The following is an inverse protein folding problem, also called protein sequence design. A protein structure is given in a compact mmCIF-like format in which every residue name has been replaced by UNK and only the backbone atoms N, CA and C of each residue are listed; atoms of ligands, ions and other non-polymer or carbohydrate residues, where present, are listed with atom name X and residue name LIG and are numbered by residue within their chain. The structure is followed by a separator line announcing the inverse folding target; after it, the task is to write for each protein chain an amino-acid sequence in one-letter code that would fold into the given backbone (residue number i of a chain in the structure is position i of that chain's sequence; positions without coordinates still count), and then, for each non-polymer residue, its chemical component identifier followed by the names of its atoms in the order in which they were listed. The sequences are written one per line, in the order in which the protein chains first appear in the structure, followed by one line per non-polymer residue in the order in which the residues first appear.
data_IF_044201325386
#
_entry.id   IF_044201325386
#
_cell.length_a   1.000
_cell.length_b   1.000
_cell.length_c   1.000
_cell.angle_alpha   90.00
_cell.angle_beta   90.00
_cell.angle_gamma   90.00
#
_symmetry.space_group_name_H-M   'P 1'
#
loop_
_entity.id
_entity.type
_entity.pdbx_description
1 polymer ?
#
# COMPACT_ATOMS: atom_id res chain seq x y z
N UNK A 1 1.11 -7.50 -22.24
CA UNK A 1 1.76 -9.14 -21.67
C UNK A 1 0.88 -9.92 -21.94
N UNK A 2 2.10 -10.95 -22.00
CA UNK A 2 0.91 -12.56 -22.51
C UNK A 2 0.94 -13.66 -21.58
N UNK A 3 2.42 -13.44 -20.18
CA UNK A 3 1.89 -14.76 -19.44
C UNK A 3 2.06 -13.50 -18.14
N UNK A 4 1.86 -14.52 -17.29
CA UNK A 4 2.31 -14.17 -15.58
C UNK A 4 3.46 -13.56 -15.30
N UNK A 5 4.36 -13.88 -15.60
CA UNK A 5 5.79 -13.32 -15.71
C UNK A 5 6.11 -12.24 -16.31
N UNK A 6 5.78 -11.97 -17.89
CA UNK A 6 5.52 -10.91 -18.68
C UNK A 6 5.08 -9.88 -17.75
N UNK A 7 3.66 -9.89 -17.38
CA UNK A 7 2.89 -9.05 -16.67
C UNK A 7 3.01 -8.62 -15.35
N UNK A 8 3.71 -9.39 -14.40
CA UNK A 8 4.48 -9.23 -13.17
C UNK A 8 6.00 -8.27 -13.76
N UNK A 9 6.98 -8.66 -14.45
CA UNK A 9 7.59 -7.78 -15.18
C UNK A 9 7.12 -6.13 -15.25
N UNK A 10 6.26 -6.15 -15.62
CA UNK A 10 5.38 -5.30 -16.91
C UNK A 10 5.07 -4.02 -15.35
N UNK A 11 4.76 -4.73 -14.33
CA UNK A 11 3.84 -3.82 -13.52
C UNK A 11 5.56 -2.96 -12.82
N UNK A 12 6.66 -4.08 -12.77
CA UNK A 12 7.61 -3.71 -11.56
C UNK A 12 8.29 -2.16 -12.90
N UNK A 13 7.98 -2.73 -13.69
CA UNK A 13 8.90 -1.82 -14.75
C UNK A 13 7.92 -0.20 -14.69
N UNK A 14 7.06 -0.31 -14.79
CA UNK A 14 6.35 0.72 -14.47
C UNK A 14 6.78 1.25 -13.62
N UNK A 15 6.46 0.71 -11.93
CA UNK A 15 6.77 1.15 -10.45
C UNK A 15 7.79 1.88 -10.93
N UNK A 16 9.05 1.33 -11.25
CA UNK A 16 10.39 2.02 -11.56
C UNK A 16 10.91 3.02 -12.25
N UNK A 17 9.56 3.29 -13.33
CA UNK A 17 9.76 4.38 -14.66
C UNK A 17 9.13 5.91 -13.61
N UNK A 18 7.52 5.10 -12.69
CA UNK A 18 7.16 6.20 -12.26
C UNK A 18 8.68 6.90 -10.98
N UNK A 19 8.97 6.44 -10.10
CA UNK A 19 10.09 6.13 -8.94
C UNK A 19 11.37 7.02 -9.62
N UNK A 20 11.61 6.65 -10.93
CA UNK A 20 12.80 7.51 -11.48
C UNK A 20 11.87 8.71 -12.16
N UNK A 21 11.26 9.32 -12.09
CA UNK A 21 10.37 10.69 -12.46
C UNK A 21 10.83 11.82 -12.00
N UNK A 22 10.40 10.96 -10.49
CA UNK A 22 10.88 12.26 -9.16
C UNK A 22 11.43 11.54 -7.87
N UNK A 23 11.39 12.43 -7.00
CA UNK A 23 12.17 11.67 -5.68
C UNK A 23 10.87 12.04 -5.08
N UNK A 24 10.41 10.34 -4.83
CA UNK A 24 9.20 9.37 -4.47
C UNK A 24 9.63 8.65 -3.18
N UNK A 25 9.18 8.53 -2.27
CA UNK A 25 8.56 7.37 -1.37
C UNK A 25 7.15 6.94 -1.28
N UNK A 26 6.93 5.75 -0.71
CA UNK A 26 5.10 5.80 -0.64
C UNK A 26 4.13 5.58 -1.94
N UNK A 27 4.77 5.14 -3.00
CA UNK A 27 4.63 4.89 -3.97
C UNK A 27 3.88 3.46 -4.06
N UNK A 28 2.81 2.84 -3.78
CA UNK A 28 2.16 1.53 -3.54
C UNK A 28 2.08 0.94 -4.89
N UNK A 29 2.90 -0.05 -5.01
CA UNK A 29 1.97 -1.49 -6.30
C UNK A 29 0.53 -1.43 -5.99
N UNK A 30 -0.37 -1.54 -4.80
CA UNK A 30 -1.09 -1.85 -3.91
C UNK A 30 -1.98 -3.37 -4.06
N UNK A 31 -2.83 -3.39 -5.00
CA UNK A 31 -3.60 -4.64 -4.59
C UNK A 31 -2.82 -5.40 -5.97
N UNK A 32 -1.83 -5.95 -6.18
CA UNK A 32 -0.95 -6.30 -7.32
C UNK A 32 -1.47 -7.79 -7.17
N UNK A 33 -1.61 -8.38 -6.05
CA UNK A 33 -2.28 -9.95 -6.18
C UNK A 33 -3.25 -10.12 -7.22
N UNK A 34 -4.38 -8.77 -6.86
CA UNK A 34 -5.82 -8.67 -7.71
C UNK A 34 -5.51 -8.28 -9.15
N UNK A 35 -4.84 -7.53 -9.46
CA UNK A 35 -4.31 -7.09 -11.04
C UNK A 35 -3.66 -8.09 -11.71
N UNK A 36 -2.25 -9.09 -10.96
CA UNK A 36 -2.05 -10.01 -11.81
C UNK A 36 -2.77 -11.39 -11.52
N UNK A 37 -3.61 -11.56 -11.29
CA UNK A 37 -5.02 -12.43 -10.87
C UNK A 37 -5.45 -13.24 -12.56
N UNK A 38 -5.78 -12.58 -13.10
CA UNK A 38 -6.11 -12.84 -14.35
C UNK A 38 -5.18 -13.54 -15.29
N UNK A 39 -3.83 -13.33 -15.11
CA UNK A 39 -2.56 -14.03 -16.19
C UNK A 39 -1.91 -14.89 -15.65
N UNK A 40 -2.59 -15.37 -13.83
CA UNK A 40 -1.42 -16.46 -13.10
C UNK A 40 -3.21 -17.61 -12.98
N UNK A 41 -4.14 -17.11 -13.16
CA UNK A 41 -5.34 -18.29 -12.74
C UNK A 41 -5.21 -18.36 -14.81
N UNK A 42 -5.04 -17.98 -16.04
CA UNK A 42 -4.74 -18.55 -17.30
C UNK A 42 -3.70 -18.93 -17.23
N UNK A 43 -2.22 -18.92 -16.64
CA UNK A 43 -1.05 -19.66 -16.82
C UNK A 43 -0.94 -20.87 -15.98
N UNK A 44 -1.91 -20.73 -14.68
CA UNK A 44 -1.81 -22.06 -13.88
C UNK A 44 -2.36 -23.67 -15.09
N UNK A 45 -3.56 -22.30 -15.43
CA UNK A 45 -5.02 -23.63 -16.36
C UNK A 45 -4.19 -23.86 -17.66
N UNK A 46 -3.02 -23.08 -18.67
CA UNK A 46 -2.63 -23.65 -19.13
C UNK A 46 -1.55 -24.37 -19.58
N UNK A 47 -0.85 -25.11 -17.95
CA UNK A 47 0.04 -25.64 -17.81
C UNK A 47 1.84 -24.72 -18.04
N UNK A 48 1.45 -23.22 -18.20
CA UNK A 48 2.64 -22.52 -18.48
C UNK A 48 3.63 -22.02 -17.34
N UNK A 49 3.26 -22.54 -16.40
CA UNK A 49 3.59 -22.20 -15.00
C UNK A 49 3.03 -23.33 -14.23
N UNK A 50 3.92 -23.16 -12.45
CA UNK A 50 3.61 -23.90 -11.64
C UNK A 50 3.26 -23.04 -10.53
N UNK A 51 2.48 -23.31 -9.35
CA UNK A 51 2.55 -22.14 -8.13
C UNK A 51 4.09 -22.15 -7.27
N UNK A 52 5.18 -23.00 -7.67
CA UNK A 52 6.16 -23.37 -7.27
C UNK A 52 7.42 -22.40 -7.92
N UNK A 53 7.02 -21.89 -9.17
CA UNK A 53 7.38 -20.85 -9.95
C UNK A 53 7.33 -19.84 -9.81
N UNK A 54 5.88 -19.29 -9.82
CA UNK A 54 5.18 -18.43 -9.20
C UNK A 54 5.43 -17.60 -7.86
N UNK A 55 5.82 -18.58 -6.46
CA UNK A 55 6.38 -18.30 -5.68
C UNK A 55 8.01 -18.05 -5.34
N UNK A 56 8.80 -18.54 -6.56
CA UNK A 56 10.03 -18.15 -7.03
C UNK A 56 9.93 -16.97 -7.46
N UNK A 57 8.94 -16.49 -8.54
CA UNK A 57 9.14 -14.77 -8.79
C UNK A 57 8.53 -14.23 -7.96
N UNK A 58 7.77 -14.34 -6.58
CA UNK A 58 7.15 -13.39 -6.02
C UNK A 58 8.36 -13.42 -5.03
N UNK A 59 9.06 -14.43 -4.58
CA UNK A 59 10.07 -13.86 -3.47
C UNK A 59 11.49 -12.78 -4.14
N UNK A 60 11.95 -13.48 -5.43
CA UNK A 60 12.39 -12.44 -6.23
C UNK A 60 11.74 -11.06 -6.34
N UNK A 61 10.97 -11.04 -6.60
CA UNK A 61 10.04 -9.13 -6.29
C UNK A 61 10.07 -8.96 -4.97
N UNK A 62 10.07 -9.52 -4.24
CA UNK A 62 10.85 -9.05 -2.88
C UNK A 62 11.79 -8.12 -2.68
N UNK A 63 12.82 -9.60 -3.42
CA UNK A 63 14.69 -8.59 -3.57
C UNK A 63 14.68 -7.34 -4.03
N UNK A 64 13.71 -7.33 -5.27
CA UNK A 64 13.64 -5.90 -6.21
C UNK A 64 12.86 -4.93 -5.60
N UNK A 65 11.94 -4.73 -4.67
CA UNK A 65 11.08 -3.93 -3.98
C UNK A 65 12.07 -3.37 -2.60
N UNK A 66 12.96 -4.27 -2.34
CA UNK A 66 13.92 -4.03 -0.94
C UNK A 66 14.87 -2.70 -1.66
N UNK A 67 15.26 -3.54 -2.94
CA UNK A 67 15.92 -2.85 -3.26
C UNK A 67 15.99 -1.37 -4.06
N UNK A 68 14.72 -0.44 -3.73
CA UNK A 68 13.80 0.76 -4.10
C UNK A 68 14.66 1.42 -2.82
N UNK A 69 15.32 2.35 -3.51
CA UNK A 69 15.89 3.91 -2.46
C UNK A 69 15.11 5.38 -3.40
N UNK A 70 15.33 5.89 -2.25
CA UNK A 70 14.86 7.22 -1.85
C UNK A 70 15.81 8.44 -1.89
N UNK A 71 16.32 9.35 -3.31
CA UNK A 71 17.16 10.26 -2.99
C UNK A 71 17.08 11.65 -2.44
N UNK A 72 16.83 11.66 -0.95
CA UNK A 72 16.15 12.74 -0.74
C UNK A 72 17.17 13.26 0.61
N UNK A 73 17.12 14.37 1.45
CA UNK A 73 17.50 15.30 2.80
C UNK A 73 17.46 14.27 3.45
N UNK A 74 18.77 14.25 4.84
CA UNK A 74 18.46 13.07 5.63
C UNK A 74 17.20 13.44 6.66
N UNK A 75 17.19 14.14 6.66
CA UNK A 75 15.86 14.97 7.32
C UNK A 75 14.74 13.73 7.22
N UNK A 76 14.62 13.81 5.62
CA UNK A 76 13.45 12.96 4.92
C UNK A 76 13.67 11.39 5.23
N UNK A 77 15.02 10.96 4.53
CA UNK A 77 15.49 9.64 4.38
C UNK A 77 15.84 8.90 6.02
N UNK A 78 16.60 9.70 6.50
CA UNK A 78 16.83 9.40 7.76
C UNK A 78 15.90 9.21 8.87
N UNK A 79 15.00 11.00 8.83
CA UNK A 79 13.85 11.42 9.84
C UNK A 79 12.74 10.74 9.74
N UNK A 80 12.28 10.62 8.69
CA UNK A 80 10.71 10.08 8.50
C UNK A 80 10.82 8.96 7.94
N UNK A 81 11.79 8.40 6.80
CA UNK A 81 11.37 7.21 6.29
C UNK A 81 12.69 5.93 7.05
N UNK A 82 13.48 6.72 7.67
CA UNK A 82 14.19 5.49 7.98
C UNK A 82 14.71 4.23 7.27
N UNK A 83 15.17 4.87 5.76
CA UNK A 83 15.33 4.22 4.62
C UNK A 83 14.47 3.48 3.98
N UNK A 84 13.33 2.82 4.18
CA UNK A 84 12.36 2.11 3.73
C UNK A 84 11.74 3.42 2.95
N UNK A 85 11.33 2.77 1.79
CA UNK A 85 10.58 3.63 0.64
C UNK A 85 9.10 3.03 0.46
N UNK A 86 8.56 2.33 1.42
CA UNK A 86 6.85 2.34 1.83
C UNK A 86 6.15 1.69 0.42
N UNK A 87 6.72 1.10 -0.41
CA UNK A 87 6.29 0.46 -1.65
C UNK A 87 5.04 -0.67 -0.82
N UNK A 88 3.82 -0.55 -0.44
CA UNK A 88 2.83 -1.31 -0.09
C UNK A 88 1.94 -1.88 -0.50
N UNK A 89 1.92 -3.28 -0.43
CA UNK A 89 0.87 -4.32 -1.34
C UNK A 89 -0.36 -4.70 -0.74
N UNK A 90 -1.23 -4.26 -0.88
CA UNK A 90 -2.05 -4.63 -0.48
C UNK A 90 -2.77 -5.67 -0.67
N UNK A 91 -3.64 -6.54 0.44
CA UNK A 91 -4.44 -7.81 0.46
C UNK A 91 -5.81 -7.42 0.52
N UNK A 92 -6.31 -8.63 0.32
CA UNK A 92 -7.64 -8.60 0.55
C UNK A 92 -8.49 -7.59 -0.21
N UNK A 93 -9.24 -7.63 1.23
CA UNK A 93 -10.67 -6.45 0.98
C UNK A 93 -11.78 -7.41 0.04
N UNK A 94 -12.48 -5.91 -0.75
CA UNK A 94 -13.76 -6.58 -1.26
C UNK A 94 -13.79 -6.30 -2.75
N UNK A 95 -14.39 -7.47 -3.62
CA UNK A 95 -14.64 -7.03 -5.09
C UNK A 95 -15.71 -5.81 -5.80
N UNK A 96 -15.48 -5.69 -6.82
CA UNK A 96 -16.87 -4.65 -7.10
C UNK A 96 -18.17 -4.94 -6.62
N UNK A 97 -18.32 -6.21 -6.86
CA UNK A 97 -19.31 -6.36 -5.75
C UNK A 97 -20.11 -6.33 -4.50
N UNK A 98 -18.71 -6.28 -3.30
CA UNK A 98 -18.58 -6.16 -2.62
C UNK A 98 -18.23 -7.71 -1.44
N UNK A 99 -17.92 -8.94 -2.39
CA UNK A 99 -17.67 -10.28 -1.91
C UNK A 99 -16.46 -9.89 -1.84
N UNK A 100 -15.88 -10.98 -0.86
CA UNK A 100 -14.42 -10.98 -0.48
C UNK A 100 -13.50 -10.94 -1.85
N UNK A 101 -12.06 -9.99 -2.22
CA UNK A 101 -11.08 -10.25 -3.23
C UNK A 101 -10.18 -10.83 -3.10
N UNK A 102 -10.01 -12.03 -1.95
CA UNK A 102 -8.92 -12.74 -1.96
C UNK A 102 -8.87 -13.84 -2.95
N UNK A 103 -7.77 -14.04 -3.44
CA UNK A 103 -7.83 -15.38 -5.21
C UNK A 103 -6.15 -16.27 -4.05
N UNK A 104 -6.10 -16.88 -5.07
CA UNK A 104 -5.08 -17.92 -4.51
C UNK A 104 -3.67 -17.00 -4.99
N UNK A 105 -3.81 -15.93 -5.95
CA UNK A 105 -2.41 -15.66 -5.66
C UNK A 105 -1.78 -15.16 -4.44
N UNK A 106 -3.03 -14.25 -3.71
CA UNK A 106 -2.81 -13.56 -2.52
C UNK A 106 -1.98 -14.42 -1.48
N UNK A 107 -2.48 -15.67 -1.74
CA UNK A 107 -2.08 -16.53 -0.27
C UNK A 107 -0.25 -17.03 -0.90
N UNK A 108 0.02 -17.05 -1.94
CA UNK A 108 1.16 -17.10 -2.50
C UNK A 108 2.37 -15.86 -2.02
N UNK A 109 1.23 -14.86 -2.30
CA UNK A 109 2.07 -13.65 -1.91
C UNK A 109 2.33 -13.47 -0.44
N UNK A 110 1.66 -14.00 0.56
CA UNK A 110 1.57 -14.10 1.47
C UNK A 110 2.23 -15.43 1.82
N UNK A 111 2.66 -16.36 1.56
CA UNK A 111 3.51 -17.11 1.48
C UNK A 111 5.51 -16.74 0.84
N UNK A 112 5.12 -16.44 0.03
CA UNK A 112 7.00 -15.26 -0.49
C UNK A 112 7.02 -14.58 0.53
N UNK A 113 6.19 -13.78 1.66
CA UNK A 113 6.51 -13.31 2.57
C UNK A 113 7.23 -14.17 3.97
N UNK A 114 6.77 -15.07 3.86
CA UNK A 114 6.88 -16.07 4.77
C UNK A 114 8.43 -16.64 4.80
N UNK A 115 8.87 -17.29 3.33
CA UNK A 115 10.05 -17.30 2.52
C UNK A 115 11.13 -17.01 2.62
N UNK A 116 10.56 -15.92 2.26
CA UNK A 116 11.55 -14.74 1.81
C UNK A 116 11.38 -13.16 2.39
N UNK A 117 11.82 -13.45 3.83
CA UNK A 117 11.73 -12.22 4.90
C UNK A 117 12.89 -11.27 4.25
N UNK A 118 11.94 -10.07 3.98
CA UNK A 118 12.53 -8.74 3.59
C UNK A 118 11.89 -7.60 4.19
N UNK A 119 12.23 -5.97 4.18
CA UNK A 119 11.43 -5.38 4.42
C UNK A 119 10.25 -5.00 3.35
N UNK A 120 10.66 -5.01 2.51
CA UNK A 120 9.50 -5.08 1.11
C UNK A 120 9.24 -6.15 0.09
N UNK A 121 8.58 -5.60 -0.56
CA UNK A 121 7.02 -4.83 -0.54
C UNK A 121 6.43 -5.45 1.45
N UNK A 122 6.31 -4.37 1.73
CA UNK A 122 5.12 -4.69 3.34
C UNK A 122 3.77 -5.23 2.39
N UNK A 123 3.38 -5.78 3.72
CA UNK A 123 2.19 -6.52 3.40
C UNK A 123 0.98 -5.75 4.13
N UNK A 124 -0.22 -5.50 3.32
CA UNK A 124 -1.09 -4.88 4.25
C UNK A 124 -2.56 -5.52 4.12
N UNK A 125 -3.05 -6.55 4.97
CA UNK A 125 -4.70 -7.24 4.71
C UNK A 125 -5.51 -6.12 4.81
N UNK A 126 -6.26 -5.62 4.05
CA UNK A 126 -7.22 -4.80 4.39
C UNK A 126 -8.92 -5.52 4.58
N UNK A 127 -8.43 -6.11 6.14
CA UNK A 127 -9.32 -6.77 6.90
C UNK A 127 -10.66 -6.31 6.61
N UNK A 128 -11.46 -7.56 6.34
CA UNK A 128 -13.62 -7.24 6.22
C UNK A 128 -13.93 -8.30 6.84
N UNK A 129 -14.69 -8.60 7.19
CA UNK A 129 -15.61 -9.75 7.81
C UNK A 129 -16.16 -10.64 6.94
N UNK A 130 -16.00 -10.21 5.69
CA UNK A 130 -15.91 -11.25 4.94
C UNK A 130 -15.03 -12.40 4.25
N UNK A 131 -13.72 -11.75 4.42
CA UNK A 131 -12.34 -12.51 3.81
C UNK A 131 -12.30 -13.91 4.77
N UNK A 132 -11.82 -14.97 3.99
CA UNK A 132 -11.75 -16.25 4.45
C UNK A 132 -11.04 -16.33 5.28
N UNK A 133 -11.72 -17.17 6.62
CA UNK A 133 -10.94 -17.62 7.80
C UNK A 133 -9.76 -18.34 7.55
N UNK A 134 -8.92 -18.81 6.28
CA UNK A 134 -7.82 -19.89 6.47
C UNK A 134 -7.41 -18.69 5.33
N UNK A 135 -7.48 -17.62 4.89
CA UNK A 135 -6.40 -16.37 4.65
C UNK A 135 -6.23 -15.93 5.67
N UNK A 136 -7.17 -15.13 7.01
CA UNK A 136 -6.49 -14.76 8.11
C UNK A 136 -5.52 -15.45 8.64
N UNK A 137 -5.93 -16.57 8.54
CA UNK A 137 -5.03 -17.32 9.12
C UNK A 137 -3.46 -17.68 9.01
N UNK A 138 -3.13 -17.39 7.47
CA UNK A 138 -2.19 -17.57 6.52
C UNK A 138 -1.46 -16.00 6.87
N UNK A 139 -2.23 -15.17 6.79
CA UNK A 139 -1.47 -13.73 7.09
C UNK A 139 -1.28 -13.95 8.25
N UNK A 140 -2.00 -13.83 9.36
CA UNK A 140 -1.30 -14.22 10.81
C UNK A 140 0.08 -15.68 10.97
N UNK A 141 0.03 -16.54 10.32
CA UNK A 141 0.83 -17.30 10.38
C UNK A 141 2.58 -16.43 9.57
N UNK A 142 2.32 -15.54 9.01
CA UNK A 142 3.05 -14.30 8.25
C UNK A 142 3.66 -13.92 9.11
N UNK A 143 2.32 -13.06 10.36
CA UNK A 143 2.84 -11.75 11.20
C UNK A 143 3.72 -12.13 12.00
N UNK A 144 3.66 -14.27 12.54
CA UNK A 144 4.34 -14.88 14.04
C UNK A 144 5.80 -14.83 13.66
N UNK A 145 6.05 -14.71 12.27
CA UNK A 145 7.53 -14.73 11.71
C UNK A 145 8.16 -13.28 12.54
N UNK A 146 7.22 -12.57 13.04
CA UNK A 146 7.71 -11.32 13.25
C UNK A 146 8.79 -10.41 12.55
N UNK A 147 8.13 -10.68 11.05
CA UNK A 147 8.83 -9.68 9.84
C UNK A 147 8.67 -7.92 10.33
N UNK A 148 7.10 -7.88 10.87
CA UNK A 148 6.39 -6.53 10.77
C UNK A 148 5.06 -6.59 10.00
N UNK A 149 4.54 -7.88 9.14
CA UNK A 149 3.53 -7.72 7.60
C UNK A 149 2.96 -9.01 8.08
N UNK A 150 1.75 -9.47 7.28
CA UNK A 150 1.05 -8.31 6.90
C UNK A 150 0.40 -6.90 8.27
N UNK A 151 0.77 -6.14 7.67
CA UNK A 151 0.05 -4.83 8.64
C UNK A 151 -1.67 -5.32 8.34
N UNK A 152 -2.89 -4.79 9.80
CA UNK A 152 -4.16 -5.10 9.53
C UNK A 152 -4.55 -3.46 9.46
N UNK A 153 -5.41 -3.42 8.31
CA UNK A 153 -6.51 -2.42 8.11
C UNK A 153 -7.70 -2.41 7.79
N UNK A 154 -8.69 -1.66 8.60
CA UNK A 154 -9.87 -2.10 8.53
C UNK A 154 -10.11 -1.17 7.29
N UNK A 155 -10.73 -2.13 6.30
CA UNK A 155 -11.45 -2.18 5.04
C UNK A 155 -12.38 -1.57 5.30
N UNK A 156 -13.35 -1.68 5.83
CA UNK A 156 -15.29 -0.98 5.99
C UNK A 156 -14.64 0.72 6.61
N UNK A 157 -13.72 1.07 7.35
CA UNK A 157 -13.06 2.84 7.43
C UNK A 157 -12.69 3.15 6.71
N UNK A 158 -12.02 2.65 5.69
CA UNK A 158 -10.98 3.00 4.61
C UNK A 158 -12.32 2.86 3.31
N UNK A 159 -13.39 2.54 2.97
CA UNK A 159 -14.29 2.59 2.24
C UNK A 159 -15.29 3.83 2.63
N UNK A 160 -15.73 4.10 4.06
CA UNK A 160 -16.18 5.25 4.56
C UNK A 160 -15.27 6.45 4.50
N UNK A 161 -14.58 6.44 4.58
CA UNK A 161 -13.68 7.67 4.49
C UNK A 161 -13.22 8.03 2.88
N UNK A 162 -12.94 6.98 1.90
CA UNK A 162 -13.10 7.52 0.87
C UNK A 162 -14.52 7.92 0.14
N UNK A 163 -15.66 7.28 0.48
CA UNK A 163 -17.04 7.69 0.28
C UNK A 163 -17.04 9.20 0.76
N UNK A 164 -16.78 9.54 1.96
CA UNK A 164 -16.62 10.76 2.25
C UNK A 164 -15.67 11.81 2.23
N UNK A 165 -14.60 11.55 1.76
CA UNK A 165 -13.40 12.45 1.46
C UNK A 165 -13.85 12.80 -0.05
N UNK A 166 -13.80 12.22 -0.26
CA UNK A 166 -13.94 12.17 -2.46
C UNK A 166 -15.37 11.85 -3.06
N UNK A 167 -16.60 12.59 -2.08
CA UNK A 167 -17.59 12.19 -2.40
C UNK A 167 -18.36 13.34 -3.58
N UNK A 168 -18.07 14.76 -3.18
CA UNK A 168 -17.86 15.53 -4.01
C UNK A 168 -17.24 15.61 -5.37
N UNK A 169 -16.13 14.64 -5.43
CA UNK A 169 -15.96 14.09 -6.80
C UNK A 169 -16.61 12.66 -7.41
N UNK A 170 -17.71 12.49 -6.84
CA UNK A 170 -18.30 11.42 -7.38
C UNK A 170 -17.81 10.19 -7.11
N UNK A 171 -16.82 9.97 -6.24
CA UNK A 171 -17.23 8.16 -4.95
C UNK A 171 -18.13 7.60 -5.50
N UNK A 172 -18.32 6.40 -5.78
CA UNK A 172 -18.83 5.75 -5.76
C UNK A 172 -18.75 4.36 -4.41
N UNK A 173 -19.53 3.59 -4.17
CA UNK A 173 -19.66 2.31 -3.26
C UNK A 173 -18.36 1.45 -4.06
N UNK A 174 -19.14 1.20 -5.55
CA UNK A 174 -17.95 0.21 -5.92
C UNK A 174 -16.63 1.02 -5.95
N UNK A 175 -16.26 2.01 -6.75
CA UNK A 175 -14.69 2.72 -6.33
C UNK A 175 -13.71 2.48 -4.94
N UNK A 176 -14.86 2.82 -3.96
CA UNK A 176 -14.56 2.84 -2.80
C UNK A 176 -13.71 1.36 -2.35
N UNK A 177 -14.67 0.50 -3.09
CA UNK A 177 -14.47 -1.06 -2.63
C UNK A 177 -12.66 -0.81 -3.06
N UNK A 178 -13.03 -0.72 -4.14
CA UNK A 178 -10.92 -0.94 -4.94
C UNK A 178 -9.88 -0.36 -3.81
N UNK A 179 -10.36 0.32 -3.16
CA UNK A 179 -9.23 0.91 -2.19
C UNK A 179 -8.25 0.24 -1.60
N UNK A 180 -6.98 0.85 -1.26
CA UNK A 180 -5.53 0.31 -1.14
C UNK A 180 -4.99 1.30 -0.36
N UNK A 181 -3.59 1.27 0.36
CA UNK A 181 -2.70 1.83 0.98
C UNK A 181 -1.73 2.13 0.34
N UNK A 182 -1.57 3.62 0.09
CA UNK A 182 -0.53 4.33 -0.17
C UNK A 182 0.35 4.52 0.57
N UNK A 183 1.73 4.26 0.43
CA UNK A 183 2.62 4.46 1.74
C UNK A 183 2.59 3.57 3.11
N UNK A 184 2.54 4.14 3.89
CA UNK A 184 2.60 3.43 4.98
C UNK A 184 1.58 3.01 5.54
N UNK A 185 0.20 4.09 5.22
CA UNK A 185 -1.12 4.23 6.09
C UNK A 185 -2.05 5.25 5.20
N UNK A 186 -1.83 5.73 4.26
CA UNK A 186 -2.27 6.68 3.20
C UNK A 186 -3.72 6.08 2.56
N UNK A 187 -4.54 5.92 3.26
CA UNK A 187 -5.60 5.43 2.46
C UNK A 187 -5.88 6.35 0.88
N UNK A 188 -5.85 4.99 0.22
CA UNK A 188 -5.77 6.08 -1.00
C UNK A 188 -6.97 5.35 -2.32
N UNK A 189 -7.31 6.89 -3.04
CA UNK A 189 -8.35 6.23 -3.94
C UNK A 189 -8.03 5.44 -5.35
N UNK A 190 -8.66 4.57 -5.41
CA UNK A 190 -8.51 3.56 -6.44
C UNK A 190 -9.73 3.49 -7.19
N UNK A 191 -10.12 2.84 -8.21
CA UNK A 191 -11.09 2.54 -8.86
C UNK A 191 -11.17 1.45 -9.48
N UNK A 192 -12.15 0.83 -10.10
CA UNK A 192 -12.07 -1.03 -11.18
C UNK A 192 -11.48 -0.45 -12.24
N UNK A 193 -11.02 -0.78 -13.00
CA UNK A 193 -10.89 -1.33 -14.69
C UNK A 193 -11.05 -2.66 -15.29
N UNK A 194 -11.70 -2.74 -16.18
CA UNK A 194 -12.40 -3.48 -17.39
C UNK A 194 -10.93 -4.38 -17.81
N UNK A 195 -10.07 -5.52 -17.63
CA UNK A 195 -9.17 -6.48 -18.45
C UNK A 195 -9.96 -7.35 -19.06
N UNK A 196 -9.68 -7.39 -20.33
CA UNK A 196 -10.00 -8.36 -21.11
C UNK A 196 -8.44 -9.20 -21.41
N UNK A 197 -8.77 -10.46 -21.50
CA UNK A 197 -7.47 -11.21 -21.38
C UNK A 197 -8.24 -12.36 -22.15
N UNK A 198 -7.20 -13.08 -23.18
CA UNK A 198 -7.91 -14.14 -23.86
C UNK A 198 -9.38 -14.44 -23.96
N UNK A 199 -10.25 -13.33 -24.24
CA UNK A 199 -11.85 -13.41 -24.31
C UNK A 199 -12.69 -13.43 -22.83
N UNK A 200 -11.41 -13.71 -21.90
CA UNK A 200 -12.02 -13.25 -20.42
C UNK A 200 -12.21 -11.89 -20.17
N UNK A 201 -13.61 -11.86 -19.18
CA UNK A 201 -13.23 -10.20 -18.54
C UNK A 201 -12.95 -10.22 -17.58
N UNK A 202 -12.22 -9.30 -16.93
CA UNK A 202 -11.95 -9.55 -15.23
C UNK A 202 -11.58 -7.85 -14.43
N UNK A 203 -12.43 -7.15 -13.60
CA UNK A 203 -12.56 -6.68 -12.96
C UNK A 203 -11.02 -6.27 -11.96
N UNK A 204 -10.05 -5.31 -12.50
CA UNK A 204 -8.84 -5.06 -11.82
C UNK A 204 -8.99 -3.50 -10.53
N UNK A 205 -8.35 -3.47 -10.08
CA UNK A 205 -8.49 -2.23 -8.86
C UNK A 205 -7.24 -1.19 -9.78
N UNK A 206 -7.03 -0.36 -9.54
CA UNK A 206 -5.87 0.39 -9.33
C UNK A 206 -5.92 1.65 -9.15
N UNK A 207 -4.72 2.64 -8.72
CA UNK A 207 -4.90 3.93 -8.27
C UNK A 207 -5.34 4.88 -9.04
N UNK A 208 -6.35 5.80 -8.63
CA UNK A 208 -6.95 7.03 -9.12
C UNK A 208 -6.77 8.06 -8.65
N UNK A 209 -6.30 8.83 -7.67
CA UNK A 209 -5.94 9.69 -7.34
C UNK A 209 -4.10 10.21 -7.23
N UNK A 210 -4.53 11.48 -7.12
CA UNK A 210 -2.85 11.85 -6.67
C UNK A 210 -2.28 11.19 -5.42
N UNK A 211 -0.94 11.84 -4.91
CA UNK A 211 -0.49 11.92 -3.84
C UNK A 211 -1.41 12.07 -2.74
N UNK A 212 -1.46 10.96 -1.37
CA UNK A 212 -2.48 11.49 -0.54
C UNK A 212 -1.26 11.62 0.62
N UNK A 213 -0.51 12.30 0.90
CA UNK A 213 0.48 12.66 1.80
C UNK A 213 0.74 13.91 1.35
N UNK A 214 0.33 14.58 0.69
CA UNK A 214 0.89 15.98 0.58
C UNK A 214 0.52 17.16 1.32
N UNK A 215 1.10 18.05 1.56
CA UNK A 215 0.23 19.99 2.21
C UNK A 215 1.50 20.31 3.31
N UNK A 216 0.57 19.94 4.52
CA UNK A 216 1.15 20.32 5.62
C UNK A 216 1.94 19.08 6.33
N UNK A 217 2.88 18.82 6.26
CA UNK A 217 4.22 17.84 6.98
C UNK A 217 3.69 17.56 8.36
N UNK A 218 4.47 16.89 8.73
CA UNK A 218 3.97 16.08 10.36
C UNK A 218 4.39 17.75 11.49
N UNK A 219 3.26 18.12 12.32
CA UNK A 219 3.40 18.99 12.97
C UNK A 219 3.29 17.73 14.34
N UNK A 220 4.15 18.55 15.05
CA UNK A 220 4.48 18.06 16.41
C UNK A 220 3.55 18.79 17.42
N UNK A 221 2.29 18.12 17.84
CA UNK A 221 1.58 19.03 18.58
C UNK A 221 2.11 18.89 20.40
N UNK A 222 2.92 18.05 20.88
CA UNK A 222 3.57 18.13 21.89
C UNK A 222 4.51 19.40 21.98
N UNK A 223 5.22 19.68 20.61
CA UNK A 223 6.11 20.81 20.72
C UNK A 223 5.08 22.68 20.52
N UNK A 224 4.06 22.34 20.02
CA UNK A 224 3.07 23.58 19.83
C UNK A 224 2.08 23.60 21.43
N UNK A 225 2.27 22.77 22.14
CA UNK A 225 1.57 22.75 23.43
C UNK A 225 2.97 23.25 24.14
N UNK A 226 4.35 22.94 23.73
CA UNK A 226 4.98 23.36 24.74
C UNK A 226 5.35 25.01 24.73
N UNK A 227 5.10 25.57 22.90
CA UNK A 227 5.03 26.63 22.55
C UNK A 227 3.58 27.21 23.42
N UNK A 228 2.58 26.83 24.02
CA UNK A 228 1.62 27.83 24.29
C UNK A 228 2.44 27.89 25.72
N UNK A 229 2.76 26.69 26.57
CA UNK A 229 3.17 26.89 27.91
C UNK A 229 3.97 27.74 27.84
N UNK A 230 4.95 28.01 26.86
CA UNK A 230 6.33 29.13 27.11
C UNK A 230 5.96 30.18 26.34
N UNK A 231 4.60 30.83 26.17
CA UNK A 231 4.18 31.82 25.36
C UNK A 231 5.30 32.08 24.47
N UNK A 232 5.19 31.23 23.45
CA UNK A 232 5.74 31.36 22.09
C UNK A 232 7.13 31.18 21.84
N UNK A 233 7.86 31.08 23.11
CA UNK A 233 9.01 31.13 22.90
C UNK A 233 9.84 29.24 23.02
N UNK A 234 10.76 29.21 22.05
CA UNK A 234 11.38 27.61 22.22
C UNK A 234 12.55 28.01 23.20
N UNK A 235 12.19 27.74 24.19
CA UNK A 235 13.01 27.46 25.18
C UNK A 235 14.56 26.46 24.79
N UNK A 236 14.66 25.59 23.95
CA UNK A 236 15.46 25.23 23.36
C UNK A 236 16.60 25.64 22.72
N UNK A 237 15.98 26.71 22.02
CA UNK A 237 16.54 27.55 20.82
C UNK A 237 16.99 28.87 21.28
N UNK A 238 15.90 29.30 22.25
CA UNK A 238 15.90 30.48 22.85
C UNK A 238 15.44 31.62 21.68
N UNK A 239 14.73 31.39 20.51
CA UNK A 239 14.34 31.64 19.59
C UNK A 239 12.54 31.73 19.64
N UNK A 240 12.12 33.35 19.61
CA UNK A 240 10.16 33.23 19.47
C UNK A 240 9.51 32.82 18.30
N UNK A 241 9.24 31.74 18.31
CA UNK A 241 8.65 30.97 17.33
C UNK A 241 7.28 31.58 17.08
N UNK A 242 6.48 32.15 17.84
CA UNK A 242 5.31 32.60 17.88
C UNK A 242 4.53 33.69 18.17
N UNK A 243 4.01 34.73 18.16
CA UNK A 243 4.30 35.88 18.86
C UNK A 243 3.56 35.57 20.27
N UNK A 244 4.14 36.12 21.31
CA UNK A 244 3.64 35.88 22.35
C UNK A 244 1.51 36.41 22.99
N UNK A 245 1.33 35.18 23.36
CA UNK A 245 0.30 35.07 22.95
C UNK A 245 -0.51 35.94 24.56
N UNK A 246 0.07 35.96 25.78
CA UNK A 246 0.30 37.09 27.17
C UNK A 246 -1.00 37.06 28.25
N UNK A 247 -1.79 35.44 27.61
CA UNK A 247 -2.69 35.05 28.20
C UNK A 247 -2.32 34.31 29.49
N UNK A 248 -2.79 34.31 30.65
CA UNK A 248 -2.71 33.47 32.10
C UNK A 248 -3.44 32.05 31.20
N UNK A 249 -2.32 30.99 31.66
CA UNK A 249 -2.48 29.66 31.63
C UNK A 249 -3.25 29.17 32.82
#
# INVERSE_FOLDING_TARGET
PRTFREAMQLTYTFHIAVLNEDAISGLSPGRVGQVLYPWFEQDIAAGRTTEKEVLELLELYRVKFTCIDCFASTGVVGGVLSGNTFNNLSLGGLTKEGKSAVNRLEYLIVEAGITCGSPQPTLSCLYDEKLPEDFLLKCVECDKTGTGYPAWMNNQSAITFMLRQYGDEGMTVEDARAVSIGGCLETSPCCWKELTLNGKKYDIPGGAGQPTSIGVHFIANPKILNLVITNGMDERTRMQVFPPHNKKL
#
